data_IF_175859354752
#
_entry.id   IF_175859354752
#
_cell.length_a   1.000
_cell.length_b   1.000
_cell.length_c   1.000
_cell.angle_alpha   90.00
_cell.angle_beta   90.00
_cell.angle_gamma   90.00
#
_symmetry.space_group_name_H-M   'P 1'
#
loop_
_entity.id
_entity.type
_entity.pdbx_description
1 polymer ?
#
# COMPACT_ATOMS: atom_id res chain seq x y z
N UNK A 1 -10.01 27.09 2.89
CA UNK A 1 -9.35 26.03 2.01
C UNK A 1 -9.68 24.79 2.94
N UNK A 2 -10.93 24.14 2.73
CA UNK A 2 -10.58 23.07 3.51
C UNK A 2 -9.82 21.62 3.23
N UNK A 3 -9.90 21.04 4.31
CA UNK A 3 -9.22 19.73 4.45
C UNK A 3 -9.55 18.79 4.54
N UNK A 4 -10.17 17.28 3.65
CA UNK A 4 -10.84 16.54 3.55
C UNK A 4 -10.30 15.11 4.35
N UNK A 5 -10.83 14.16 4.69
CA UNK A 5 -9.97 13.26 5.02
C UNK A 5 -9.66 12.06 4.07
N UNK A 6 -8.78 11.02 4.15
CA UNK A 6 -8.73 9.95 3.12
C UNK A 6 -10.15 9.27 2.91
N UNK A 7 -11.10 8.65 3.74
CA UNK A 7 -12.28 8.20 4.14
C UNK A 7 -13.12 9.15 3.05
N UNK A 8 -13.18 10.27 2.42
CA UNK A 8 -13.86 11.41 1.83
C UNK A 8 -13.41 11.05 0.63
N UNK A 9 -12.00 11.03 0.06
CA UNK A 9 -11.95 10.96 -1.68
C UNK A 9 -13.04 9.98 -2.71
N UNK A 10 -13.70 10.82 -3.40
CA UNK A 10 -14.60 10.61 -4.28
C UNK A 10 -14.04 10.85 -5.94
N UNK A 11 -14.45 9.91 -6.47
CA UNK A 11 -14.10 10.14 -7.99
C UNK A 11 -14.14 11.25 -8.57
N UNK A 12 -15.09 12.55 -8.09
CA UNK A 12 -15.41 13.60 -9.05
C UNK A 12 -15.00 14.89 -8.53
N UNK A 13 -14.02 15.16 -7.77
CA UNK A 13 -13.28 16.10 -6.66
C UNK A 13 -11.92 16.40 -7.83
N UNK A 14 -11.64 17.60 -8.02
CA UNK A 14 -10.35 18.01 -8.34
C UNK A 14 -9.27 18.68 -7.98
N UNK A 15 -9.22 18.56 -6.64
CA UNK A 15 -8.04 19.15 -5.37
C UNK A 15 -8.71 18.67 -3.96
N UNK A 16 -7.70 17.53 -3.66
CA UNK A 16 -8.01 16.92 -1.98
C UNK A 16 -6.42 17.71 -1.47
N UNK A 17 -7.29 17.66 -0.19
CA UNK A 17 -6.00 17.99 1.38
C UNK A 17 -6.76 16.83 2.02
N UNK A 18 -5.73 15.59 2.00
CA UNK A 18 -6.13 14.48 2.72
C UNK A 18 -5.86 14.67 4.20
N UNK A 19 -6.85 14.30 4.97
CA UNK A 19 -5.96 14.21 6.33
C UNK A 19 -6.09 12.58 6.81
N UNK A 20 -4.83 12.36 7.04
CA UNK A 20 -4.96 10.79 7.91
C UNK A 20 -5.71 9.76 6.94
N UNK A 21 -5.46 8.17 7.36
CA UNK A 21 -5.58 6.98 6.71
C UNK A 21 -4.52 6.33 5.55
N UNK A 22 -5.16 5.06 5.24
CA UNK A 22 -4.46 4.60 4.27
C UNK A 22 -5.04 4.21 2.96
N UNK A 23 -5.03 4.45 1.88
CA UNK A 23 -4.91 4.33 0.39
C UNK A 23 -4.28 3.76 -0.71
N UNK A 24 -4.47 2.63 -1.33
CA UNK A 24 -4.11 1.94 -1.77
C UNK A 24 -3.55 2.59 -3.42
N UNK A 25 -1.97 3.09 -3.50
CA UNK A 25 -1.77 3.48 -4.87
C UNK A 25 -0.87 3.10 -5.82
N UNK A 26 -1.27 2.73 -6.88
CA UNK A 26 -1.11 1.78 -8.01
C UNK A 26 -0.55 2.94 -9.33
N UNK A 27 1.00 2.41 -9.57
CA UNK A 27 1.78 2.85 -10.50
C UNK A 27 1.74 1.71 -11.77
N UNK A 28 1.65 2.08 -12.90
CA UNK A 28 1.61 0.87 -14.29
C UNK A 28 2.66 1.01 -14.36
N UNK A 29 3.12 -0.48 -15.31
CA UNK A 29 4.56 -0.90 -15.53
C UNK A 29 5.21 0.39 -16.63
N UNK A 30 4.56 0.57 -17.15
CA UNK A 30 5.02 1.88 -18.04
C UNK A 30 5.20 3.12 -17.41
N UNK A 31 4.64 3.27 -16.63
CA UNK A 31 5.37 4.42 -15.87
C UNK A 31 6.20 4.64 -14.25
N UNK A 32 6.22 3.01 -14.32
CA UNK A 32 7.22 3.04 -13.34
C UNK A 32 9.01 3.73 -13.32
N UNK A 33 9.31 3.51 -14.68
CA UNK A 33 10.82 4.55 -14.65
C UNK A 33 10.17 6.20 -14.49
N UNK A 34 9.06 6.81 -14.68
CA UNK A 34 8.90 7.70 -14.33
C UNK A 34 8.79 8.38 -12.99
N UNK A 35 8.39 7.82 -12.36
CA UNK A 35 8.10 7.64 -10.68
C UNK A 35 8.68 6.86 -9.74
N UNK A 36 9.82 6.27 -10.11
CA UNK A 36 10.10 5.04 -8.85
C UNK A 36 11.23 5.97 -7.87
N UNK A 37 11.70 6.90 -8.42
CA UNK A 37 12.64 7.81 -7.83
C UNK A 37 12.17 8.47 -6.50
N UNK A 38 10.78 8.85 -7.04
CA UNK A 38 10.17 9.38 -5.81
C UNK A 38 9.42 8.63 -4.84
N UNK A 39 9.32 7.53 -4.93
CA UNK A 39 8.52 6.67 -4.17
C UNK A 39 9.06 5.87 -2.54
N UNK A 40 10.29 6.30 -2.12
CA UNK A 40 10.51 6.34 -0.85
C UNK A 40 10.09 6.07 -0.19
N UNK A 41 9.98 4.76 0.64
CA UNK A 41 9.88 4.70 2.09
C UNK A 41 9.90 6.18 2.96
N UNK A 42 8.92 6.65 3.88
CA UNK A 42 9.09 7.43 4.76
C UNK A 42 9.31 8.61 4.68
N UNK A 43 8.92 8.75 3.45
CA UNK A 43 8.40 10.53 2.70
C UNK A 43 7.68 11.22 2.74
N UNK A 44 7.08 11.91 2.74
CA UNK A 44 5.95 12.61 1.91
C UNK A 44 5.89 13.32 1.31
N UNK A 45 4.93 13.09 0.30
CA UNK A 45 4.76 13.18 -1.34
C UNK A 45 3.25 14.39 -1.34
N UNK A 46 3.19 14.88 -2.23
CA UNK A 46 2.19 15.55 -2.73
C UNK A 46 1.79 14.82 -3.96
N UNK A 47 0.59 14.49 -4.10
CA UNK A 47 -0.16 13.77 -5.74
C UNK A 47 -0.81 14.89 -5.90
N UNK A 48 -0.72 15.18 -7.47
CA UNK A 48 -1.48 16.26 -8.05
C UNK A 48 -2.25 15.20 -9.41
N UNK A 49 -3.36 16.00 -9.81
CA UNK A 49 -3.78 15.05 -11.03
C UNK A 49 -3.74 13.32 -11.27
N UNK A 50 -4.64 12.71 -10.40
CA UNK A 50 -4.18 11.28 -10.48
C UNK A 50 -5.78 11.10 -10.86
N UNK A 51 -5.72 9.61 -10.81
CA UNK A 51 -6.97 8.80 -11.12
C UNK A 51 -7.42 8.36 -9.56
N UNK A 52 -8.90 8.18 -9.76
CA UNK A 52 -9.52 7.21 -8.57
C UNK A 52 -10.43 6.68 -9.00
N UNK A 53 -10.27 5.13 -8.80
CA UNK A 53 -10.81 4.00 -8.82
C UNK A 53 -11.58 3.39 -7.86
N UNK A 54 -12.54 2.04 -7.48
CA UNK A 54 -12.80 1.48 -6.84
C UNK A 54 -11.66 0.44 -6.50
N UNK A 55 -11.58 0.04 -4.93
CA UNK A 55 -10.40 -0.88 -4.71
C UNK A 55 -11.49 -2.05 -4.62
N UNK A 56 -11.01 -3.13 -5.49
CA UNK A 56 -11.51 -4.26 -5.80
C UNK A 56 -11.16 -5.70 -6.09
N UNK A 57 -11.47 -6.67 -5.49
CA UNK A 57 -10.66 -7.89 -5.90
C UNK A 57 -9.56 -8.35 -4.44
N UNK A 58 -8.63 -9.61 -4.54
CA UNK A 58 -8.10 -10.13 -3.74
C UNK A 58 -6.76 -9.23 -3.70
N UNK A 59 -6.09 -9.64 -2.68
CA UNK A 59 -4.81 -8.84 -2.09
C UNK A 59 -4.59 -7.23 -1.85
N UNK A 60 -5.54 -6.97 -1.67
CA UNK A 60 -5.93 -5.44 -1.09
C UNK A 60 -5.02 -4.82 0.45
N UNK A 61 -4.32 -3.90 0.16
CA UNK A 61 -3.50 -3.66 1.50
C UNK A 61 -4.22 -2.37 2.29
N UNK A 62 -5.58 -2.24 2.06
CA UNK A 62 -6.40 -1.43 2.79
C UNK A 62 -7.61 -1.86 2.50
N UNK A 63 -8.32 -1.05 3.88
CA UNK A 63 -9.96 -1.32 3.84
C UNK A 63 -10.33 -0.33 3.00
N UNK A 64 -9.78 0.98 2.20
CA UNK A 64 -10.26 2.19 1.76
C UNK A 64 -11.18 1.81 0.57
N UNK A 65 -12.38 2.03 0.44
CA UNK A 65 -13.33 1.71 -0.64
C UNK A 65 -12.81 2.00 -2.10
N UNK A 66 -11.64 3.29 -1.85
CA UNK A 66 -11.12 3.41 -3.59
C UNK A 66 -9.63 3.23 -3.41
N UNK A 67 -9.25 3.23 -4.64
CA UNK A 67 -7.64 3.20 -4.92
C UNK A 67 -7.13 4.48 -5.57
N UNK A 68 -5.95 5.26 -5.56
CA UNK A 68 -5.02 5.75 -6.41
C UNK A 68 -4.60 5.41 -7.61
N UNK A 69 -4.47 5.70 -9.08
CA UNK A 69 -3.96 5.61 -9.87
C UNK A 69 -2.86 6.30 -10.77
N UNK A 70 -2.24 6.13 -10.74
CA UNK A 70 -0.81 7.35 -11.45
C UNK A 70 -1.35 7.56 -13.01
N UNK A 71 -1.02 8.57 -13.58
CA UNK A 71 -1.50 8.53 -14.92
C UNK A 71 0.22 9.51 -15.60
N UNK A 72 0.42 9.63 -16.53
CA UNK A 72 1.23 9.99 -17.25
C UNK A 72 1.40 11.27 -16.71
N UNK A 73 0.21 11.92 -16.95
CA UNK A 73 -0.10 13.62 -16.43
C UNK A 73 -0.02 13.79 -14.96
N UNK A 74 0.49 13.14 -13.81
CA UNK A 74 0.09 12.82 -12.47
C UNK A 74 1.37 13.72 -11.80
N UNK A 75 1.38 14.65 -11.27
CA UNK A 75 2.34 14.87 -10.40
C UNK A 75 2.89 14.75 -9.19
N UNK A 76 4.08 14.97 -9.11
CA UNK A 76 4.56 14.07 -7.94
C UNK A 76 5.58 15.21 -7.20
N UNK A 77 5.24 15.66 -5.90
CA UNK A 77 6.44 16.67 -5.31
C UNK A 77 6.59 16.28 -4.18
N UNK A 78 7.89 16.26 -3.42
CA UNK A 78 7.94 15.88 -2.19
C UNK A 78 7.29 17.24 -1.36
N UNK A 79 7.03 16.99 -0.07
CA UNK A 79 6.67 17.88 0.82
C UNK A 79 7.04 17.91 2.53
N UNK A 80 7.08 19.11 3.10
CA UNK A 80 7.34 18.82 4.64
C UNK A 80 6.65 17.30 5.39
N UNK A 81 6.97 16.68 6.04
CA UNK A 81 6.77 15.07 6.66
C UNK A 81 5.56 15.38 7.44
N UNK A 82 4.46 14.89 7.24
CA UNK A 82 3.78 14.82 8.03
C UNK A 82 4.04 14.20 9.32
N UNK A 83 3.09 14.58 10.69
CA UNK A 83 3.63 13.78 11.89
C UNK A 83 3.65 12.23 11.61
N UNK A 84 4.41 11.62 12.20
CA UNK A 84 4.72 10.21 12.67
C UNK A 84 3.61 9.17 12.82
N UNK A 85 2.92 9.60 13.44
CA UNK A 85 1.29 9.19 14.20
C UNK A 85 0.66 8.89 12.57
N UNK A 86 0.85 8.90 11.65
CA UNK A 86 0.30 8.62 9.96
C UNK A 86 0.62 7.37 9.99
N UNK A 87 1.87 6.99 10.45
CA UNK A 87 2.00 5.48 9.76
C UNK A 87 1.13 4.23 10.28
N UNK A 88 0.19 3.83 9.60
CA UNK A 88 -0.79 3.21 9.37
C UNK A 88 -0.91 1.50 9.35
N UNK A 89 0.79 1.57 10.08
CA UNK A 89 0.57 -0.20 10.07
C UNK A 89 0.00 -0.63 11.68
N UNK A 90 -0.87 -1.49 11.64
CA UNK A 90 -2.39 -1.96 12.24
C UNK A 90 -1.50 -3.34 12.27
N UNK A 91 -0.83 -3.92 12.98
CA UNK A 91 -0.32 -5.29 13.40
C UNK A 91 -1.67 -6.60 13.39
N UNK A 92 -1.96 -7.39 13.37
CA UNK A 92 -3.04 -8.40 13.46
C UNK A 92 -2.53 -9.42 14.90
N UNK A 93 -3.32 -9.66 15.66
CA UNK A 93 -2.91 -10.55 16.53
C UNK A 93 -2.67 -11.82 15.75
N UNK A 94 -1.59 -12.65 16.50
CA UNK A 94 -1.78 -14.21 15.49
C UNK A 94 -3.28 -14.94 15.98
N UNK A 95 -3.63 -15.10 17.21
CA UNK A 95 -5.06 -15.09 17.25
C UNK A 95 -6.31 -15.39 16.33
N UNK A 96 -6.19 -14.15 15.84
CA UNK A 96 -6.85 -13.30 14.85
C UNK A 96 -6.81 -14.09 13.32
N UNK A 97 -5.34 -14.22 13.26
CA UNK A 97 -5.00 -15.30 12.08
C UNK A 97 -5.42 -16.72 11.81
N UNK A 98 -5.99 -17.18 13.08
CA UNK A 98 -6.01 -19.01 12.96
C UNK A 98 -7.23 -19.33 12.86
N UNK A 99 -8.14 -18.07 14.00
CA UNK A 99 -9.69 -18.21 13.69
C UNK A 99 -10.19 -18.50 12.66
N UNK A 100 -10.17 -17.76 11.64
CA UNK A 100 -10.68 -16.97 10.18
C UNK A 100 -11.64 -16.45 10.35
N UNK A 101 -11.31 -15.16 11.13
CA UNK A 101 -12.18 -14.20 11.40
C UNK A 101 -11.85 -13.05 10.31
N UNK A 102 -10.60 -13.36 9.49
CA UNK A 102 -10.46 -12.24 8.79
C UNK A 102 -10.44 -12.53 7.09
N UNK A 103 -10.63 -11.25 6.91
CA UNK A 103 -11.33 -11.16 5.42
C UNK A 103 -9.93 -11.65 4.78
N UNK A 104 -10.33 -12.52 4.02
CA UNK A 104 -8.94 -13.24 3.01
C UNK A 104 -8.64 -12.21 1.73
N UNK A 105 -9.61 -11.58 1.56
CA UNK A 105 -9.16 -10.08 0.09
C UNK A 105 -8.28 -9.04 0.44
N UNK A 106 -8.14 -8.78 1.74
CA UNK A 106 -6.89 -8.14 2.46
C UNK A 106 -5.60 -8.98 2.67
N UNK A 107 -4.72 -8.09 2.41
CA UNK A 107 -3.12 -8.39 2.33
C UNK A 107 -3.26 -8.17 4.30
N UNK A 108 -2.57 -9.42 4.79
CA UNK A 108 -2.25 -9.45 6.13
C UNK A 108 -1.18 -9.19 6.61
N UNK A 109 -0.16 -8.38 7.52
CA UNK A 109 0.35 -8.73 7.95
C UNK A 109 0.85 -8.47 9.01
N UNK A 110 1.05 -9.76 9.74
CA UNK A 110 1.99 -10.15 11.24
C UNK A 110 3.44 -10.51 11.09
N UNK A 111 4.03 -10.02 12.00
CA UNK A 111 5.15 -10.12 11.63
C UNK A 111 5.87 -9.92 13.13
N UNK A 112 5.99 -11.31 13.90
CA UNK A 112 6.92 -11.47 14.78
C UNK A 112 8.33 -12.26 14.86
N UNK A 113 9.28 -12.18 14.51
CA UNK A 113 10.28 -13.07 13.72
C UNK A 113 10.96 -13.63 14.95
N UNK A 114 10.66 -14.76 15.00
CA UNK A 114 12.03 -15.70 15.88
C UNK A 114 13.05 -16.45 15.35
N UNK A 115 12.62 -16.88 14.29
CA UNK A 115 13.92 -17.97 13.37
C UNK A 115 13.90 -17.63 12.18
N UNK A 116 15.22 -17.26 11.07
CA UNK A 116 15.15 -17.48 9.90
C UNK A 116 15.72 -19.08 10.00
N UNK A 117 14.86 -19.25 8.74
CA UNK A 117 16.11 -20.53 7.85
C UNK A 117 16.82 -20.10 6.99
N UNK A 118 18.11 -21.23 6.75
CA UNK A 118 18.68 -21.25 5.37
C UNK A 118 17.71 -20.69 4.08
N UNK A 119 18.54 -20.11 2.97
CA UNK A 119 18.02 -20.02 1.30
C UNK A 119 17.79 -21.38 1.18
N UNK A 120 16.68 -21.84 0.66
CA UNK A 120 16.13 -22.26 -0.12
C UNK A 120 16.10 -22.40 -1.98
N UNK A 121 16.46 -23.41 -2.55
CA UNK A 121 16.23 -22.81 -3.94
C UNK A 121 14.91 -24.23 -4.51
N UNK A 122 14.15 -23.44 -5.04
CA UNK A 122 12.61 -23.92 -5.26
C UNK A 122 12.54 -23.18 -6.73
N UNK A 123 11.54 -24.36 -6.98
CA UNK A 123 11.41 -24.58 -9.04
C UNK A 123 10.05 -24.26 -8.83
N UNK A 124 9.28 -22.71 -9.08
CA UNK A 124 8.21 -21.86 -9.45
C UNK A 124 8.07 -21.70 -10.84
N UNK A 125 6.92 -22.54 -11.51
CA UNK A 125 6.76 -22.36 -12.59
C UNK A 125 8.04 -22.39 -13.79
N UNK A 126 8.64 -23.28 -13.17
CA UNK A 126 9.75 -23.93 -14.38
C UNK A 126 11.27 -22.53 -13.92
N UNK A 127 10.80 -21.75 -13.22
CA UNK A 127 12.25 -20.81 -12.71
C UNK A 127 12.54 -21.18 -11.13
N UNK A 128 13.69 -21.35 -11.73
CA UNK A 128 14.30 -21.14 -10.06
C UNK A 128 14.20 -19.92 -9.40
N UNK A 129 13.88 -20.45 -7.76
CA UNK A 129 13.45 -18.72 -6.79
C UNK A 129 14.43 -19.21 -5.53
N UNK A 130 14.26 -18.40 -4.92
CA UNK A 130 15.07 -18.08 -3.97
C UNK A 130 13.87 -18.34 -2.77
N UNK A 131 13.70 -19.13 -1.77
CA UNK A 131 13.02 -18.45 -0.50
C UNK A 131 13.37 -19.00 0.66
N UNK A 132 13.19 -17.74 1.62
CA UNK A 132 13.41 -18.01 2.68
C UNK A 132 12.27 -18.59 3.50
N UNK A 133 12.37 -19.30 4.76
CA UNK A 133 10.86 -19.52 5.91
C UNK A 133 11.33 -18.81 6.65
N UNK A 134 10.49 -18.17 7.34
CA UNK A 134 10.44 -17.43 8.61
C UNK A 134 9.46 -18.39 9.35
N UNK A 135 9.55 -18.56 11.09
CA UNK A 135 9.10 -19.33 11.83
C UNK A 135 8.73 -18.26 12.88
N UNK A 136 7.03 -18.20 12.68
CA UNK A 136 6.11 -16.96 13.45
C UNK A 136 5.98 -17.75 14.96
#
# INVERSE_FOLDING_TARGET
MSISAVVDVKPFKTMWKIKGGKIHVLVKRELVAQFSSFLGQGGSLMLINFSVTHSCGTYRTTNHPYRIGFLSTTRVRSCEKFPEDLAGFEPVKYTELFDGSLNPDYLILSARLFEISDIEHVNVNGKETEKISLEL
#
